data_IF_674106072207
#
_entry.id   IF_674106072207
#
_cell.length_a   1.000
_cell.length_b   1.000
_cell.length_c   1.000
_cell.angle_alpha   90.00
_cell.angle_beta   90.00
_cell.angle_gamma   90.00
#
_symmetry.space_group_name_H-M   'P 1'
#
loop_
_entity.id
_entity.type
_entity.pdbx_description
1 polymer ?
#
# COMPACT_ATOMS: atom_id res chain seq x y z
N UNK A 1 7.64 2.78 -16.04
CA UNK A 1 6.28 3.53 -16.00
C UNK A 1 6.08 3.36 -14.61
N UNK A 2 5.61 4.87 -14.50
CA UNK A 2 5.66 5.58 -12.98
C UNK A 2 4.48 5.12 -12.60
N UNK A 3 4.00 4.50 -11.58
CA UNK A 3 2.52 4.60 -10.91
C UNK A 3 1.68 5.70 -11.01
N UNK A 4 0.25 5.08 -11.14
CA UNK A 4 -0.89 6.55 -11.29
C UNK A 4 -0.60 7.23 -9.89
N UNK A 5 -1.01 8.53 -9.59
CA UNK A 5 -0.90 9.01 -8.55
C UNK A 5 -2.12 9.03 -8.32
N UNK A 6 -1.87 8.94 -6.53
CA UNK A 6 -3.04 8.23 -5.41
C UNK A 6 -4.23 9.39 -5.06
N UNK A 7 -5.06 9.08 -5.14
CA UNK A 7 -6.59 9.49 -5.23
C UNK A 7 -6.46 10.11 -3.86
N UNK A 8 -6.93 11.40 -3.54
CA UNK A 8 -6.64 11.91 -2.18
C UNK A 8 -8.18 12.18 -1.99
N UNK A 9 -8.25 11.12 -0.67
CA UNK A 9 -9.60 10.87 -0.17
C UNK A 9 -10.36 12.72 1.14
N UNK A 10 -8.76 12.62 1.45
CA UNK A 10 -9.39 13.32 2.95
C UNK A 10 -7.90 14.15 2.86
N UNK A 11 -8.15 15.45 3.76
CA UNK A 11 -6.75 16.18 4.07
C UNK A 11 -5.31 15.48 4.41
N UNK A 12 -5.58 14.04 5.09
CA UNK A 12 -4.31 13.54 5.74
C UNK A 12 -4.71 12.09 5.04
N UNK A 13 -4.92 11.87 3.87
CA UNK A 13 -5.38 10.22 3.21
C UNK A 13 -5.66 10.03 1.92
N UNK A 14 -5.19 9.45 1.61
CA UNK A 14 -5.02 9.13 0.12
C UNK A 14 -5.33 7.15 0.22
N UNK A 15 -5.66 6.92 -1.41
CA UNK A 15 -5.82 5.92 -1.56
C UNK A 15 -5.13 5.31 -2.75
N UNK A 16 -4.59 4.05 -3.28
CA UNK A 16 -3.65 3.86 -4.24
C UNK A 16 -4.49 2.93 -5.04
N UNK A 17 -4.90 2.76 -6.40
CA UNK A 17 -5.60 1.75 -7.22
C UNK A 17 -4.19 1.30 -7.87
N UNK A 18 -4.02 -0.12 -8.19
CA UNK A 18 -3.65 -1.20 -9.02
C UNK A 18 -3.97 -1.94 -9.67
N UNK A 19 -4.00 -3.15 -9.66
CA UNK A 19 -4.18 -4.47 -10.87
C UNK A 19 -6.05 -4.48 -10.77
N UNK A 20 -6.73 -3.77 -9.69
CA UNK A 20 -8.38 -3.50 -9.45
C UNK A 20 -8.93 -2.17 -10.00
N UNK A 21 -9.57 -1.58 -10.44
CA UNK A 21 -10.46 -0.88 -10.89
C UNK A 21 -11.76 -0.42 -10.09
N UNK A 22 -12.35 -1.49 -8.95
CA UNK A 22 -13.11 -0.68 -8.28
C UNK A 22 -12.41 -1.18 -6.42
N UNK A 23 -11.36 -1.94 -6.38
CA UNK A 23 -10.99 -2.06 -5.02
C UNK A 23 -9.24 -1.78 -4.70
N UNK A 24 -9.33 -0.41 -4.01
CA UNK A 24 -7.94 0.02 -3.29
C UNK A 24 -7.05 -0.95 -3.75
N UNK A 25 -5.77 -0.80 -3.40
CA UNK A 25 -4.91 -1.70 -3.14
C UNK A 25 -4.19 -1.21 -1.52
N UNK A 26 -4.19 -0.09 -1.46
CA UNK A 26 -3.76 0.36 -0.40
C UNK A 26 -4.08 1.26 -0.29
N UNK A 27 -3.96 2.02 1.50
CA UNK A 27 -4.02 3.74 2.04
C UNK A 27 -3.23 3.96 2.46
N UNK A 28 -2.74 5.53 2.06
CA UNK A 28 -1.91 6.12 2.46
C UNK A 28 -2.28 7.05 3.57
N UNK A 29 -1.91 7.17 4.83
CA UNK A 29 -2.21 8.45 5.74
C UNK A 29 -0.68 9.02 6.44
N UNK A 30 -0.98 10.05 6.20
CA UNK A 30 -0.45 11.27 7.54
C UNK A 30 -0.74 11.36 8.40
N UNK A 31 0.57 10.07 9.16
CA UNK A 31 0.58 10.21 10.80
C UNK A 31 1.83 11.21 11.44
N UNK A 32 1.60 11.30 12.72
CA UNK A 32 2.81 11.62 13.53
C UNK A 32 3.01 10.82 14.08
N UNK A 33 4.46 10.29 14.27
CA UNK A 33 5.07 9.15 14.57
C UNK A 33 6.51 9.66 15.47
N UNK A 34 6.21 9.53 16.67
CA UNK A 34 7.98 9.71 17.73
C UNK A 34 8.75 8.96 17.58
N UNK A 35 9.60 9.50 16.80
CA UNK A 35 10.91 8.61 16.31
C UNK A 35 11.53 7.92 17.85
N UNK A 36 12.01 6.72 17.85
CA UNK A 36 13.07 6.22 19.16
C UNK A 36 13.97 6.79 18.77
N UNK A 37 14.90 7.91 19.57
CA UNK A 37 16.06 8.07 19.43
C UNK A 37 17.30 6.57 19.73
N UNK A 38 17.81 5.91 18.58
CA UNK A 38 18.85 5.02 18.25
C UNK A 38 19.62 5.26 19.09
N UNK A 39 20.03 5.57 20.12
CA UNK A 39 20.64 5.50 21.41
C UNK A 39 22.54 4.73 21.02
N UNK A 40 23.23 4.99 20.23
CA UNK A 40 24.56 3.70 20.18
C UNK A 40 25.23 4.56 21.48
N UNK A 41 25.11 4.76 22.02
CA UNK A 41 25.54 5.42 23.64
C UNK A 41 24.79 4.63 24.73
N UNK A 42 25.06 3.48 24.67
CA UNK A 42 24.79 2.86 25.77
C UNK A 42 24.25 3.35 27.74
N UNK A 43 23.75 4.49 27.90
CA UNK A 43 23.97 4.52 28.74
C UNK A 43 22.26 4.53 29.53
N UNK A 44 21.71 3.71 29.88
CA UNK A 44 20.31 3.44 30.17
C UNK A 44 19.91 4.43 31.40
N UNK A 45 19.36 5.40 30.89
CA UNK A 45 18.36 6.57 31.96
C UNK A 45 17.50 7.40 31.09
N UNK A 46 16.65 6.76 30.88
CA UNK A 46 16.08 8.74 29.84
C UNK A 46 14.35 7.86 29.03
N UNK A 47 13.24 8.30 29.12
CA UNK A 47 12.25 8.22 28.52
C UNK A 47 12.47 9.60 27.62
N UNK A 48 13.39 8.89 26.86
CA UNK A 48 13.56 9.88 25.64
C UNK A 48 12.98 9.59 24.53
N UNK A 49 11.52 10.09 24.22
CA UNK A 49 10.95 9.73 22.77
C UNK A 49 11.68 11.02 22.09
N UNK A 50 12.10 10.57 21.17
CA UNK A 50 12.64 11.26 20.04
C UNK A 50 11.48 12.37 19.48
N UNK A 51 11.70 13.16 18.39
CA UNK A 51 10.92 14.02 17.76
C UNK A 51 9.92 13.81 17.32
N UNK A 52 8.65 14.19 17.64
CA UNK A 52 7.47 13.92 16.59
C UNK A 52 7.83 14.57 15.06
N UNK A 53 7.72 13.54 14.40
CA UNK A 53 8.14 13.91 12.64
C UNK A 53 6.92 13.41 11.95
N UNK A 54 6.37 13.62 10.85
CA UNK A 54 5.44 13.31 9.88
C UNK A 54 5.81 12.11 8.81
N UNK A 55 5.71 11.21 8.76
CA UNK A 55 5.32 10.42 8.24
C UNK A 55 4.09 9.95 7.20
N UNK A 56 4.35 9.20 6.13
CA UNK A 56 3.37 8.24 5.54
C UNK A 56 3.54 7.21 5.57
N UNK A 57 2.29 6.51 6.50
CA UNK A 57 1.90 5.57 6.80
C UNK A 57 0.95 4.75 5.60
N UNK A 58 1.85 3.26 4.70
CA UNK A 58 1.22 2.75 3.91
C UNK A 58 0.53 1.52 4.88
N UNK A 59 -0.84 0.94 4.56
CA UNK A 59 -1.36 -0.21 4.83
C UNK A 59 -1.97 -0.62 3.98
N UNK A 60 -2.23 -2.27 3.94
CA UNK A 60 -3.15 -2.70 2.43
C UNK A 60 -4.64 -2.00 2.98
N UNK A 61 -5.55 -2.06 1.72
CA UNK A 61 -6.62 -1.95 1.57
C UNK A 61 -7.53 -3.40 2.18
N UNK A 62 -8.49 -3.06 3.18
CA UNK A 62 -9.25 -3.90 3.27
C UNK A 62 -10.37 -3.27 3.92
N UNK A 63 -12.08 -3.45 4.17
CA UNK A 63 -12.84 -3.21 4.62
C UNK A 63 -13.21 -2.34 6.04
N UNK A 64 -12.82 -3.59 6.60
CA UNK A 64 -12.65 -3.61 8.05
C UNK A 64 -11.01 -2.76 8.27
N UNK A 65 -10.63 -1.69 9.17
CA UNK A 65 -9.09 -1.00 9.45
C UNK A 65 -8.74 -2.01 9.95
N UNK A 66 -9.20 -3.08 10.86
CA UNK A 66 -8.49 -3.81 11.72
C UNK A 66 -7.74 -4.81 10.88
N UNK A 67 -8.25 -4.98 9.51
CA UNK A 67 -8.04 -6.14 8.80
C UNK A 67 -6.49 -5.81 7.78
N UNK A 68 -6.15 -4.53 8.22
CA UNK A 68 -5.20 -3.84 7.37
C UNK A 68 -3.90 -4.00 7.99
N UNK A 69 -3.20 -4.46 6.83
CA UNK A 69 -1.64 -4.67 7.26
C UNK A 69 -0.74 -3.67 7.33
N UNK A 70 0.00 -3.03 8.06
CA UNK A 70 1.39 -2.44 7.74
C UNK A 70 2.07 -3.10 6.30
N UNK A 71 2.43 -2.00 5.60
CA UNK A 71 3.15 -1.52 4.71
C UNK A 71 4.58 -1.49 5.16
N UNK A 72 4.97 -0.18 5.45
CA UNK A 72 5.35 0.89 6.17
C UNK A 72 5.45 2.28 6.51
N UNK A 73 6.26 2.93 6.74
CA UNK A 73 6.38 4.42 7.13
C UNK A 73 8.08 4.98 6.08
N UNK A 74 6.71 6.26 5.41
CA UNK A 74 8.03 6.62 4.67
C UNK A 74 7.92 8.44 4.50
N UNK A 75 9.15 9.12 4.12
CA UNK A 75 9.16 10.00 4.76
C UNK A 75 8.40 11.31 3.72
N UNK A 76 8.09 11.02 2.02
CA UNK A 76 7.12 11.25 1.05
C UNK A 76 6.11 10.67 0.27
N UNK A 77 5.11 11.21 -0.04
CA UNK A 77 3.43 10.77 -0.61
C UNK A 77 4.28 9.66 -1.90
N UNK A 78 5.22 10.34 -2.31
CA UNK A 78 6.18 9.40 -3.59
C UNK A 78 6.25 8.39 -3.03
N UNK A 79 7.24 8.06 -2.07
CA UNK A 79 7.80 6.88 -1.65
C UNK A 79 6.74 6.39 -1.37
N UNK A 80 5.65 6.73 -0.40
CA UNK A 80 4.53 5.84 -0.01
C UNK A 80 3.92 5.28 -1.31
N UNK A 81 3.89 5.81 -2.17
CA UNK A 81 3.17 6.08 -3.80
C UNK A 81 4.03 4.34 -4.46
N UNK A 82 5.00 4.89 -4.49
CA UNK A 82 6.18 3.54 -4.66
C UNK A 82 6.36 2.47 -4.48
N UNK A 83 5.73 2.14 -2.62
CA UNK A 83 5.72 0.85 -1.96
C UNK A 83 4.59 0.07 -2.66
N UNK A 84 4.13 0.62 -2.67
CA UNK A 84 2.83 -0.19 -3.38
C UNK A 84 2.78 -0.92 -4.22
N UNK A 85 3.07 -1.96 -5.05
CA UNK A 85 3.43 -2.84 -5.88
C UNK A 85 2.13 -2.81 -6.67
N UNK A 86 2.42 -3.56 -7.66
CA UNK A 86 1.15 -4.13 -8.54
C UNK A 86 1.59 -5.77 -8.72
N UNK A 87 0.20 -6.57 -8.50
CA UNK A 87 0.44 -8.02 -8.61
C UNK A 87 0.84 -8.34 -9.46
N UNK A 88 1.73 -9.34 -9.43
CA UNK A 88 2.45 -10.04 -10.86
C UNK A 88 1.67 -11.30 -11.09
N UNK A 89 0.19 -11.04 -12.14
CA UNK A 89 -0.69 -12.61 -12.19
C UNK A 89 0.39 -13.42 -12.56
N UNK A 90 -0.26 -14.67 -11.40
CA UNK A 90 -0.28 -15.94 -11.34
C UNK A 90 -0.44 -16.09 -13.12
N UNK A 91 0.94 -17.05 -13.43
CA UNK A 91 0.54 -17.29 -15.28
C UNK A 91 -0.32 -18.45 -15.18
N UNK A 92 -0.75 -18.88 -13.65
CA UNK A 92 -1.76 -20.04 -13.74
C UNK A 92 -2.79 -19.54 -13.82
N UNK A 93 -3.26 -18.76 -13.37
CA UNK A 93 -4.86 -17.56 -13.44
C UNK A 93 -5.01 -17.10 -14.61
N UNK A 94 -4.21 -17.00 -15.56
CA UNK A 94 -4.31 -16.34 -17.42
C UNK A 94 -4.55 -17.22 -17.75
N UNK A 95 -6.35 -17.57 -17.97
CA UNK A 95 -6.85 -18.47 -18.66
C UNK A 95 -6.33 -17.66 -20.51
N UNK A 96 -5.81 -19.11 -20.93
CA UNK A 96 -4.96 -18.67 -22.10
C UNK A 96 -6.42 -18.98 -23.22
N UNK A 97 -6.45 -18.24 -24.40
CA UNK A 97 -7.77 -17.73 -24.71
C UNK A 97 -8.88 -18.88 -25.56
N UNK A 98 -8.05 -20.20 -25.50
CA UNK A 98 -8.85 -21.46 -26.06
C UNK A 98 -10.08 -21.57 -25.17
N UNK A 99 -9.64 -21.69 -23.85
CA UNK A 99 -10.95 -22.01 -22.55
C UNK A 99 -12.04 -20.55 -22.38
N UNK A 100 -11.17 -19.66 -22.42
CA UNK A 100 -12.02 -18.09 -22.69
C UNK A 100 -12.72 -17.41 -23.62
N UNK A 101 -12.89 -17.96 -24.81
CA UNK A 101 -13.31 -17.94 -26.10
C UNK A 101 -13.99 -19.31 -26.91
N UNK A 102 -14.14 -20.29 -26.06
CA UNK A 102 -14.57 -21.72 -26.35
C UNK A 102 -15.97 -22.21 -26.14
N UNK A 103 -16.88 -21.24 -25.94
CA UNK A 103 -18.35 -21.52 -25.74
C UNK A 103 -18.99 -21.08 -27.29
N UNK A 104 -18.43 -20.82 -28.23
CA UNK A 104 -19.12 -20.65 -29.69
C UNK A 104 -18.77 -21.45 -30.90
N UNK A 105 -18.88 -22.76 -30.37
CA UNK A 105 -18.47 -23.66 -31.49
C UNK A 105 -20.42 -23.98 -31.62
N UNK A 106 -20.23 -24.09 -32.78
CA UNK A 106 -21.74 -24.53 -33.52
C UNK A 106 -22.26 -25.94 -33.19
N UNK A 107 -23.64 -26.46 -32.16
CA UNK A 107 -23.86 -27.54 -32.74
C UNK A 107 -24.94 -27.52 -33.65
N UNK A 108 -24.45 -28.02 -34.56
CA UNK A 108 -25.40 -28.43 -36.12
C UNK A 108 -26.12 -29.63 -35.53
#
# INVERSE_FOLDING_TARGET
MSPPKPIRISRVEWVCMRNDPVLPKAVIRLVTVRERRSGRDGDGCGDEDGPAVERYRVVTWAPDSADRLLVGYYATLAEANAAVRYDIPDPASVVTGHAAFGMYGRQR
#
